data_IF_327618227781
#
_entry.id   IF_327618227781
#
_cell.length_a   1.000
_cell.length_b   1.000
_cell.length_c   1.000
_cell.angle_alpha   90.00
_cell.angle_beta   90.00
_cell.angle_gamma   90.00
#
_symmetry.space_group_name_H-M   'P 1'
#
loop_
_entity.id
_entity.type
_entity.pdbx_description
1 polymer ?
#
# COMPACT_ATOMS: atom_id res chain seq x y z
N UNK A 1 -30.95 12.10 -15.84
CA UNK A 1 -28.93 12.29 -16.35
C UNK A 1 -29.12 11.66 -14.72
N UNK A 2 -28.51 10.78 -14.53
CA UNK A 2 -28.20 10.07 -13.08
C UNK A 2 -27.03 11.27 -12.58
N UNK A 3 -27.38 11.61 -11.09
CA UNK A 3 -26.44 12.73 -10.06
C UNK A 3 -25.37 11.91 -9.65
N UNK A 4 -24.21 12.16 -10.51
CA UNK A 4 -22.86 11.62 -9.67
C UNK A 4 -22.69 12.52 -8.67
N UNK A 5 -22.89 11.69 -7.28
CA UNK A 5 -22.62 12.37 -6.67
C UNK A 5 -20.98 12.46 -6.29
N UNK A 6 -20.28 13.39 -6.49
CA UNK A 6 -19.28 13.51 -6.21
C UNK A 6 -18.83 13.31 -4.69
N UNK A 7 -18.56 12.19 -4.49
CA UNK A 7 -18.45 11.74 -3.01
C UNK A 7 -17.11 11.97 -2.50
N UNK A 8 -17.16 12.08 -1.11
CA UNK A 8 -16.07 13.32 -1.04
C UNK A 8 -14.43 12.48 -0.61
N UNK A 9 -13.17 13.23 -0.71
CA UNK A 9 -12.34 12.67 -0.18
C UNK A 9 -12.57 11.93 1.06
N UNK A 10 -11.97 10.71 1.41
CA UNK A 10 -11.87 9.22 1.99
C UNK A 10 -12.60 8.44 1.86
N UNK A 11 -12.46 7.94 0.52
CA UNK A 11 -12.77 6.13 0.22
C UNK A 11 -11.38 5.69 0.31
N UNK A 12 -11.14 5.31 1.48
CA UNK A 12 -9.62 3.84 2.01
C UNK A 12 -10.27 3.30 3.16
N UNK A 13 -11.49 2.42 2.61
CA UNK A 13 -11.31 1.29 3.60
C UNK A 13 -12.65 -0.29 2.67
N UNK A 14 -12.14 -0.38 1.37
CA UNK A 14 -12.41 -1.26 1.42
C UNK A 14 -11.31 -2.69 1.04
N UNK A 15 -10.46 -3.04 2.29
CA UNK A 15 -9.44 -4.26 2.19
C UNK A 15 -10.45 -5.19 1.99
N UNK A 16 -10.83 -5.89 0.74
CA UNK A 16 -11.58 -7.19 0.76
C UNK A 16 -10.56 -8.37 1.31
N UNK A 17 -10.81 -8.95 1.88
CA UNK A 17 -10.21 -9.98 2.54
C UNK A 17 -9.28 -11.05 1.11
N UNK A 18 -10.21 -11.14 -0.07
CA UNK A 18 -9.92 -11.56 -1.36
C UNK A 18 -11.03 -10.70 -2.39
N UNK A 19 -10.24 -10.05 -3.41
CA UNK A 19 -10.84 -9.44 -4.46
C UNK A 19 -11.85 -10.30 -5.00
N UNK A 20 -13.47 -10.09 -5.47
CA UNK A 20 -13.84 -10.86 -5.95
C UNK A 20 -13.85 -11.51 -7.71
N UNK A 21 -13.87 -12.51 -8.43
CA UNK A 21 -13.63 -12.88 -9.63
C UNK A 21 -13.63 -11.66 -10.53
N UNK A 22 -14.54 -10.97 -10.47
CA UNK A 22 -14.96 -10.23 -11.68
C UNK A 22 -13.94 -8.87 -11.49
N UNK A 23 -13.49 -8.28 -10.13
CA UNK A 23 -12.42 -7.69 -10.10
C UNK A 23 -10.69 -8.03 -10.64
N UNK A 24 -10.75 -9.45 -10.10
CA UNK A 24 -9.17 -9.89 -10.83
C UNK A 24 -9.46 -10.30 -12.32
N UNK A 25 -10.58 -10.11 -12.87
CA UNK A 25 -10.45 -10.52 -14.33
C UNK A 25 -10.48 -8.98 -14.54
N UNK A 26 -10.75 -7.85 -14.10
CA UNK A 26 -10.47 -7.05 -14.91
C UNK A 26 -9.33 -6.60 -14.77
N UNK A 27 -8.51 -6.60 -13.82
CA UNK A 27 -6.95 -6.32 -13.40
C UNK A 27 -6.54 -7.38 -14.48
N UNK A 28 -6.69 -8.77 -14.62
CA UNK A 28 -5.77 -9.08 -15.65
C UNK A 28 -6.26 -8.61 -16.93
N UNK A 29 -6.47 -8.46 -17.52
CA UNK A 29 -7.73 -7.54 -18.51
C UNK A 29 -6.47 -6.66 -18.90
N UNK A 30 -6.80 -5.27 -18.29
CA UNK A 30 -5.63 -4.23 -18.16
C UNK A 30 -4.19 -4.51 -18.30
N UNK A 31 -3.54 -5.68 -17.06
CA UNK A 31 -2.10 -5.42 -16.82
C UNK A 31 -1.49 -6.91 -17.12
N UNK A 32 -2.54 -7.77 -17.19
CA UNK A 32 -1.79 -9.05 -17.33
C UNK A 32 -2.27 -10.16 -18.47
N UNK A 33 -2.86 -9.50 -19.41
CA UNK A 33 -3.72 -10.38 -20.33
C UNK A 33 -2.80 -10.49 -21.68
N UNK A 34 -1.73 -10.32 -21.75
CA UNK A 34 -0.13 -10.21 -22.46
C UNK A 34 0.61 -11.45 -22.14
N UNK A 35 0.44 -11.77 -20.92
CA UNK A 35 1.74 -12.12 -19.57
C UNK A 35 1.22 -13.94 -19.50
N UNK A 36 -0.15 -13.80 -18.92
CA UNK A 36 -0.69 -15.27 -18.55
C UNK A 36 -2.44 -15.30 -19.07
N UNK A 37 -2.68 -16.31 -18.67
CA UNK A 37 -4.41 -16.37 -18.82
C UNK A 37 -4.78 -15.94 -17.53
N UNK A 38 -6.44 -15.58 -17.57
CA UNK A 38 -7.12 -15.56 -16.73
C UNK A 38 -7.46 -16.54 -15.53
N UNK A 39 -7.12 -17.32 -15.42
CA UNK A 39 -7.13 -19.23 -14.78
C UNK A 39 -5.75 -19.04 -14.17
N UNK A 40 -4.49 -18.73 -14.94
CA UNK A 40 -2.87 -18.52 -13.68
C UNK A 40 -3.17 -17.19 -12.98
N UNK A 41 -3.40 -16.15 -13.65
CA UNK A 41 -3.64 -14.94 -12.70
C UNK A 41 -4.81 -15.25 -11.15
N UNK A 42 -5.65 -15.96 -11.97
CA UNK A 42 -6.60 -16.07 -10.40
C UNK A 42 -6.44 -17.07 -9.65
N UNK A 43 -5.30 -18.50 -10.13
CA UNK A 43 -4.75 -19.35 -9.44
C UNK A 43 -3.86 -18.94 -8.54
N UNK A 44 -2.91 -17.91 -9.16
CA UNK A 44 -1.86 -16.97 -8.56
C UNK A 44 -2.10 -16.42 -7.29
N UNK A 45 -3.44 -15.82 -7.38
CA UNK A 45 -4.05 -14.58 -6.58
C UNK A 45 -4.20 -15.66 -5.32
N UNK A 46 -4.75 -16.69 -5.91
CA UNK A 46 -5.53 -17.38 -4.29
C UNK A 46 -4.67 -18.47 -3.82
N UNK A 47 -3.87 -18.93 -4.93
CA UNK A 47 -2.71 -19.45 -4.19
C UNK A 47 -1.77 -19.45 -3.89
N UNK A 48 -1.34 -18.25 -3.22
CA UNK A 48 -0.80 -16.96 -2.12
C UNK A 48 0.93 -17.53 -2.82
N UNK A 49 1.68 -18.04 -4.18
CA UNK A 49 2.56 -19.04 -4.30
C UNK A 49 3.99 -17.93 -4.34
N UNK A 50 3.42 -16.50 -4.68
CA UNK A 50 4.30 -14.99 -4.74
C UNK A 50 3.80 -14.58 -3.68
N UNK A 51 4.75 -13.75 -2.95
CA UNK A 51 4.43 -12.98 -1.76
C UNK A 51 4.11 -11.52 -1.92
N UNK A 52 3.42 -10.93 -1.47
CA UNK A 52 2.70 -9.49 -1.81
C UNK A 52 1.93 -9.46 -3.06
N UNK A 53 1.54 -10.88 -4.04
CA UNK A 53 1.46 -10.51 -4.87
C UNK A 53 -0.51 -9.99 -4.93
N UNK A 54 -0.85 -10.12 -3.43
CA UNK A 54 -2.52 -9.76 -3.08
C UNK A 54 -2.40 -8.01 -2.86
N UNK A 55 -1.43 -7.29 -2.20
CA UNK A 55 -1.16 -6.14 -2.11
C UNK A 55 -1.00 -5.75 -3.63
N UNK A 56 -0.21 -5.76 -4.50
CA UNK A 56 0.19 -5.84 -5.60
C UNK A 56 -1.56 -5.63 -6.36
N UNK A 57 -2.00 -6.80 -6.17
CA UNK A 57 -3.38 -6.78 -6.85
C UNK A 57 -4.62 -5.55 -6.70
N UNK A 58 -4.73 -5.30 -4.90
CA UNK A 58 -5.35 -4.23 -4.76
C UNK A 58 -4.80 -3.06 -5.27
N UNK A 59 -3.50 -3.09 -5.14
CA UNK A 59 -3.13 -1.65 -5.58
C UNK A 59 -3.27 -1.41 -7.32
N UNK A 60 -2.92 -2.37 -7.94
CA UNK A 60 -3.23 -2.28 -9.34
C UNK A 60 -5.13 -1.91 -9.87
N UNK A 61 -5.51 -2.84 -9.21
CA UNK A 61 -7.01 -2.77 -8.85
C UNK A 61 -7.62 -1.13 -8.65
N UNK A 62 -7.12 -0.49 -7.59
CA UNK A 62 -7.24 0.77 -7.42
C UNK A 62 -7.02 2.14 -8.91
N UNK A 63 -6.02 1.66 -9.27
CA UNK A 63 -5.47 1.95 -10.20
C UNK A 63 -6.35 1.75 -11.60
N UNK A 64 -6.50 0.82 -12.25
CA UNK A 64 -7.36 0.39 -12.88
C UNK A 64 -9.03 0.87 -13.32
N UNK A 65 -9.29 1.06 -12.02
CA UNK A 65 -10.67 1.90 -11.54
C UNK A 65 -10.48 3.18 -12.11
N UNK A 66 -9.01 4.10 -10.97
CA UNK A 66 -9.36 5.28 -11.35
C UNK A 66 -9.38 5.90 -12.97
N UNK A 67 -8.38 5.03 -13.43
CA UNK A 67 -8.10 5.26 -14.97
C UNK A 67 -9.75 5.10 -16.04
N UNK A 68 -10.23 3.96 -15.63
CA UNK A 68 -11.61 3.88 -16.11
C UNK A 68 -12.40 4.28 -15.81
N UNK A 69 -12.49 5.08 -14.66
CA UNK A 69 -13.26 6.30 -14.28
C UNK A 69 -13.08 7.72 -14.91
N UNK A 70 -11.82 7.80 -15.36
CA UNK A 70 -12.04 8.94 -15.77
C UNK A 70 -12.41 8.57 -17.28
N UNK A 71 -11.81 7.45 -17.78
CA UNK A 71 -11.85 7.24 -18.98
C UNK A 71 -13.40 7.08 -19.48
N UNK A 72 -14.49 6.99 -18.33
CA UNK A 72 -15.96 6.91 -18.75
C UNK A 72 -16.17 5.57 -19.32
N UNK A 73 -15.39 4.42 -19.01
CA UNK A 73 -15.16 3.02 -19.69
C UNK A 73 -15.29 1.87 -18.76
N UNK A 74 -15.29 2.38 -17.41
CA UNK A 74 -15.57 1.31 -16.29
C UNK A 74 -17.04 0.35 -15.95
N UNK A 75 -16.82 -1.13 -15.67
CA UNK A 75 -17.87 -1.72 -16.47
C UNK A 75 -19.03 -1.38 -15.94
N UNK A 76 -20.34 -1.43 -16.11
CA UNK A 76 -21.68 -1.05 -15.32
C UNK A 76 -21.35 -2.67 -14.56
N UNK A 77 -21.31 -3.40 -14.59
CA UNK A 77 -21.45 -5.19 -13.76
C UNK A 77 -20.61 -4.77 -12.39
N UNK A 78 -19.13 -4.10 -12.37
CA UNK A 78 -18.08 -3.69 -11.72
C UNK A 78 -18.85 -2.47 -11.07
N UNK A 79 -20.11 -1.61 -11.34
CA UNK A 79 -20.19 -0.27 -10.74
C UNK A 79 -21.57 -1.09 -10.06
N UNK A 80 -22.44 -1.99 -10.34
CA UNK A 80 -22.94 -2.04 -9.19
C UNK A 80 -23.01 -3.74 -8.13
N UNK A 81 -21.66 -3.76 -8.35
CA UNK A 81 -21.39 -5.10 -7.16
C UNK A 81 -20.63 -4.56 -5.87
N UNK A 82 -20.33 -2.69 -6.91
CA UNK A 82 -19.55 -2.35 -5.73
C UNK A 82 -20.52 -1.16 -5.55
N UNK A 83 -21.50 -0.53 -6.01
CA UNK A 83 -22.54 0.28 -5.31
C UNK A 83 -23.26 -0.16 -4.45
N UNK A 84 -23.95 -2.24 -4.43
CA UNK A 84 -24.60 -2.47 -3.28
C UNK A 84 -24.07 -2.92 -2.19
N UNK A 85 -22.72 -2.09 -1.57
CA UNK A 85 -22.29 -1.69 -0.38
C UNK A 85 -22.37 -0.91 0.84
N UNK A 86 -23.50 0.38 0.04
CA UNK A 86 -24.02 1.00 1.09
C UNK A 86 -24.98 0.46 1.66
N UNK A 87 -24.85 -0.01 2.90
CA UNK A 87 -25.63 -0.38 3.83
C UNK A 87 -24.80 0.07 4.97
N UNK A 88 -25.70 0.95 5.51
CA UNK A 88 -25.20 1.43 6.77
C UNK A 88 -25.64 -0.15 7.80
N UNK A 89 -25.10 -0.17 8.59
CA UNK A 89 -24.93 -1.23 9.57
C UNK A 89 -25.50 -1.31 10.08
N UNK A 90 -27.07 -1.00 10.08
CA UNK A 90 -28.50 -1.01 10.54
C UNK A 90 -29.87 -1.44 10.05
N UNK A 91 -29.31 -1.97 8.63
CA UNK A 91 -30.33 -2.71 7.79
C UNK A 91 -30.32 -3.97 8.54
N UNK A 92 -29.70 -4.98 8.98
CA UNK A 92 -29.88 -6.17 8.84
C UNK A 92 -30.94 -6.65 10.07
N UNK A 93 -31.67 -5.49 10.84
CA UNK A 93 -33.06 -6.53 11.59
C UNK A 93 -34.19 -6.00 11.18
N UNK A 94 -34.62 -6.24 9.93
CA UNK A 94 -35.84 -6.10 9.56
C UNK A 94 -36.08 -6.88 8.19
N UNK A 95 -35.87 -8.48 8.81
CA UNK A 95 -37.11 -9.20 7.93
C UNK A 95 -37.09 -10.67 8.65
N UNK A 96 -38.54 -11.07 8.89
CA UNK A 96 -38.86 -12.09 9.57
C UNK A 96 -38.51 -12.85 10.57
N UNK A 97 -39.11 -12.67 11.97
CA UNK A 97 -39.69 -13.54 12.41
C UNK A 97 -40.27 -13.03 13.68
N UNK A 98 -42.03 -13.71 13.86
CA UNK A 98 -42.36 -12.90 14.90
C UNK A 98 -42.72 -13.81 16.13
N UNK A 99 -42.09 -13.11 17.16
CA UNK A 99 -42.27 -13.73 18.05
C UNK A 99 -42.20 -12.16 19.26
N UNK A 100 -43.20 -12.19 20.02
CA UNK A 100 -43.54 -11.55 21.31
C UNK A 100 -42.56 -11.03 22.44
N UNK A 101 -42.13 -10.35 23.05
CA UNK A 101 -41.98 -9.60 24.09
C UNK A 101 -41.27 -8.19 24.49
N UNK A 102 -42.04 -7.78 25.64
CA UNK A 102 -41.12 -6.89 26.22
C UNK A 102 -40.44 -5.46 25.91
N UNK A 103 -41.13 -4.57 26.29
CA UNK A 103 -40.90 -3.18 26.17
C UNK A 103 -39.21 -2.73 26.42
N UNK A 104 -38.13 -2.50 25.27
CA UNK A 104 -37.13 -1.67 25.62
C UNK A 104 -37.54 -0.37 24.41
N UNK A 105 -37.40 0.02 25.14
CA UNK A 105 -37.30 2.05 25.09
C UNK A 105 -35.87 1.85 23.71
N UNK A 106 -36.05 2.74 22.76
CA UNK A 106 -34.89 2.56 21.73
C UNK A 106 -34.15 3.71 22.35
N UNK A 107 -32.54 3.21 22.62
CA UNK A 107 -31.41 3.99 23.22
C UNK A 107 -31.43 4.59 21.71
N UNK A 108 -31.81 6.05 21.90
CA UNK A 108 -31.09 6.88 21.05
C UNK A 108 -29.49 6.93 20.90
N UNK A 109 -29.44 6.32 20.36
CA UNK A 109 -27.41 6.54 20.39
C UNK A 109 -27.30 8.07 20.45
N UNK A 110 -26.85 8.71 20.83
CA UNK A 110 -26.39 10.18 21.10
C UNK A 110 -25.37 10.67 19.52
N UNK A 111 -25.63 11.45 18.56
CA UNK A 111 -25.02 11.21 17.60
C UNK A 111 -23.74 12.05 17.57
N UNK A 112 -23.85 12.55 19.14
CA UNK A 112 -22.43 12.94 19.68
C UNK A 112 -21.27 11.59 19.63
N UNK A 113 -21.69 10.46 20.63
CA UNK A 113 -21.25 9.39 20.64
C UNK A 113 -20.64 8.64 19.26
N UNK A 114 -21.67 8.19 18.36
CA UNK A 114 -21.04 7.71 17.03
C UNK A 114 -19.71 8.47 16.27
N UNK A 115 -20.15 10.13 16.66
CA UNK A 115 -19.05 10.83 15.61
C UNK A 115 -17.74 10.36 16.78
N UNK A 116 -18.04 10.19 17.98
CA UNK A 116 -16.81 9.64 18.72
C UNK A 116 -15.78 8.81 18.44
N UNK A 117 -16.61 7.93 17.98
CA UNK A 117 -16.20 6.32 17.63
C UNK A 117 -15.59 6.74 16.29
N UNK A 118 -16.36 7.43 15.47
CA UNK A 118 -15.99 7.56 14.25
C UNK A 118 -14.21 8.26 14.29
N UNK A 119 -14.30 8.97 14.99
CA UNK A 119 -12.97 9.41 15.14
C UNK A 119 -11.91 9.11 15.73
N UNK A 120 -12.28 8.56 16.93
CA UNK A 120 -11.28 7.50 17.69
C UNK A 120 -11.12 6.17 16.82
N UNK A 121 -11.74 5.66 15.70
CA UNK A 121 -10.85 4.50 15.00
C UNK A 121 -10.12 5.19 13.45
N UNK A 122 -10.67 6.29 13.10
CA UNK A 122 -9.63 7.25 12.12
C UNK A 122 -8.06 7.47 12.33
N UNK A 123 -8.33 7.96 14.26
CA UNK A 123 -6.85 8.22 14.86
C UNK A 123 -5.90 6.36 14.99
N UNK A 124 -6.64 5.82 15.33
CA UNK A 124 -6.24 4.28 15.57
C UNK A 124 -5.46 4.13 14.09
N UNK A 125 -6.25 3.62 13.10
CA UNK A 125 -5.92 3.71 11.85
C UNK A 125 -4.58 4.58 11.17
N UNK A 126 -4.62 5.91 11.50
CA UNK A 126 -3.52 6.59 11.12
C UNK A 126 -1.99 6.88 12.23
N UNK A 127 -2.75 6.19 13.14
CA UNK A 127 -1.68 6.00 14.40
C UNK A 127 -0.94 4.60 13.96
N UNK A 128 -1.54 2.92 13.21
CA UNK A 128 -1.09 1.74 12.92
C UNK A 128 -0.53 2.14 11.42
N UNK A 129 -0.88 2.83 10.90
CA UNK A 129 0.07 3.32 9.16
C UNK A 129 1.15 4.07 9.87
N UNK A 130 1.34 4.58 10.69
CA UNK A 130 2.68 5.24 11.00
C UNK A 130 3.75 4.42 11.45
N UNK A 131 3.09 3.13 12.41
CA UNK A 131 3.72 2.10 12.67
C UNK A 131 4.57 1.21 11.44
N UNK A 132 3.53 0.95 10.56
CA UNK A 132 3.92 -0.17 9.35
C UNK A 132 4.78 0.76 8.15
N UNK A 133 4.64 1.81 8.62
CA UNK A 133 5.65 2.98 7.49
C UNK A 133 7.11 2.38 8.16
N UNK A 134 6.84 2.93 9.87
CA UNK A 134 8.30 2.58 10.62
C UNK A 134 8.89 1.39 10.21
N UNK A 135 8.10 0.07 10.22
CA UNK A 135 8.67 -0.74 10.30
C UNK A 135 8.91 -1.32 8.51
N UNK A 136 8.63 -0.70 7.90
CA UNK A 136 8.72 -1.21 6.13
C UNK A 136 10.09 0.02 6.00
N UNK A 137 10.58 1.21 6.84
CA UNK A 137 11.62 1.99 6.68
C UNK A 137 12.89 0.75 7.24
N UNK A 138 12.62 0.24 8.48
CA UNK A 138 13.49 -0.41 8.97
C UNK A 138 14.04 -1.61 7.83
N UNK A 139 12.80 -2.15 7.56
CA UNK A 139 13.27 -3.22 6.34
C UNK A 139 14.31 -2.81 5.07
N UNK A 140 13.78 -1.65 4.48
CA UNK A 140 14.46 -1.22 3.88
C UNK A 140 16.09 -0.77 4.17
N UNK A 141 16.13 -0.10 5.03
CA UNK A 141 17.39 -0.11 5.50
C UNK A 141 18.23 -1.12 5.68
N UNK A 142 17.70 -2.02 6.41
CA UNK A 142 18.34 -3.70 6.59
C UNK A 142 18.60 -4.47 5.10
N UNK A 143 17.84 -4.39 4.16
CA UNK A 143 17.68 -4.95 2.61
C UNK A 143 19.07 -3.97 2.27
N UNK A 144 19.01 -2.99 2.18
CA UNK A 144 20.42 -1.83 1.69
C UNK A 144 21.18 -2.45 2.25
N UNK A 145 21.59 -2.30 3.45
CA UNK A 145 22.76 -2.88 4.18
C UNK A 145 23.39 -4.30 3.90
N UNK A 146 22.65 -5.47 3.63
CA UNK A 146 22.42 -6.42 3.10
C UNK A 146 22.95 -6.34 1.52
N UNK A 147 22.55 -5.83 0.67
CA UNK A 147 22.96 -4.97 -0.18
C UNK A 147 24.17 -4.81 -0.36
N UNK A 148 24.80 -3.98 0.19
CA UNK A 148 25.85 -3.23 0.43
C UNK A 148 26.95 -3.78 0.57
N UNK A 149 26.51 -4.89 1.49
CA UNK A 149 27.36 -5.69 2.19
C UNK A 149 27.49 -6.82 1.27
N UNK A 150 27.18 -7.70 0.58
CA UNK A 150 26.75 -8.49 -0.51
C UNK A 150 27.66 -7.47 -1.69
N UNK A 151 27.95 -6.63 -2.48
CA UNK A 151 28.39 -5.81 -3.46
C UNK A 151 29.62 -5.66 -2.82
N UNK A 152 30.14 -5.13 -1.24
CA UNK A 152 31.50 -4.73 -1.50
C UNK A 152 32.09 -6.23 -1.00
N UNK A 153 31.40 -7.19 -1.16
CA UNK A 153 32.38 -8.66 -0.71
C UNK A 153 32.39 -9.09 -2.45
N UNK A 154 31.35 -9.09 -3.32
CA UNK A 154 31.88 -9.33 -4.63
C UNK A 154 32.48 -8.37 -5.37
N UNK A 155 32.74 -7.20 -4.96
CA UNK A 155 34.04 -5.96 -5.37
C UNK A 155 35.20 -6.14 -4.93
N UNK A 156 35.30 -6.64 -3.64
CA UNK A 156 36.62 -7.59 -3.25
C UNK A 156 37.19 -8.37 -4.00
N UNK A 157 36.33 -9.25 -4.27
CA UNK A 157 36.62 -10.37 -4.58
C UNK A 157 36.99 -10.62 -6.29
N UNK A 158 36.36 -9.50 -7.06
CA UNK A 158 37.21 -8.78 -8.45
C UNK A 158 38.10 -7.92 -8.33
N UNK A 159 38.58 -7.22 -7.19
CA UNK A 159 39.55 -6.57 -7.44
C UNK A 159 40.95 -7.63 -7.14
N UNK A 160 40.70 -8.58 -6.45
CA UNK A 160 41.77 -9.56 -6.16
C UNK A 160 41.92 -9.79 -7.60
N UNK A 161 40.75 -10.75 -8.05
CA UNK A 161 40.98 -11.02 -10.17
C UNK A 161 41.95 -10.24 -11.11
N UNK A 162 41.37 -8.57 -10.19
CA UNK A 162 42.22 -7.90 -11.47
C UNK A 162 43.84 -7.33 -11.17
N UNK A 163 43.81 -7.51 -9.66
CA UNK A 163 45.26 -7.35 -9.09
C UNK A 163 46.15 -8.87 -9.73
N UNK A 164 45.31 -9.89 -9.70
CA UNK A 164 46.10 -11.22 -10.32
C UNK A 164 46.18 -11.14 -11.68
N UNK A 165 45.26 -10.34 -12.56
CA UNK A 165 45.31 -9.96 -14.18
C UNK A 165 47.13 -9.06 -14.33
N UNK A 166 46.84 -8.24 -13.06
CA UNK A 166 47.61 -7.12 -13.59
C UNK A 166 49.34 -7.42 -14.14
N UNK A 167 49.57 -8.46 -14.13
CA UNK A 167 51.30 -9.06 -14.02
C UNK A 167 51.05 -9.57 -15.90
N UNK A 168 50.62 -9.90 -16.37
CA UNK A 168 50.00 -9.39 -17.69
C UNK A 168 49.56 -8.60 -18.60
N UNK A 169 48.99 -7.64 -18.33
CA UNK A 169 48.71 -6.34 -18.67
C UNK A 169 48.24 -5.30 -17.80
N UNK A 170 49.43 -4.66 -17.47
CA UNK A 170 49.27 -3.44 -16.11
C UNK A 170 48.61 -2.12 -16.92
N UNK A 171 48.61 -2.06 -17.77
CA UNK A 171 47.53 -0.72 -18.16
C UNK A 171 46.56 -0.95 -18.38
N UNK A 172 45.91 -1.97 -18.97
CA UNK A 172 44.77 -2.09 -18.82
C UNK A 172 44.11 -2.41 -17.43
N UNK A 173 45.12 -2.66 -16.05
CA UNK A 173 44.89 -3.40 -14.77
C UNK A 173 44.29 -1.77 -14.16
N UNK A 174 45.60 -1.36 -14.58
CA UNK A 174 45.45 0.13 -13.85
C UNK A 174 44.44 1.01 -14.45
N UNK A 175 43.62 1.04 -16.20
CA UNK A 175 42.76 1.23 -16.01
C UNK A 175 41.50 0.83 -15.66
N UNK A 176 41.24 -0.74 -15.13
CA UNK A 176 39.95 -1.53 -14.67
C UNK A 176 39.93 -1.13 -13.48
N UNK A 177 41.06 -1.02 -12.96
CA UNK A 177 41.27 -0.60 -11.40
C UNK A 177 40.84 0.85 -11.02
N UNK A 178 40.90 1.97 -11.80
CA UNK A 178 40.79 3.47 -11.71
C UNK A 178 38.89 3.22 -12.44
N UNK A 179 38.61 2.52 -13.12
CA UNK A 179 37.19 2.35 -13.19
C UNK A 179 36.54 1.49 -12.43
N UNK A 180 36.91 0.51 -11.36
CA UNK A 180 36.19 -0.14 -10.91
C UNK A 180 35.86 0.69 -9.44
N UNK A 181 37.36 1.20 -9.06
CA UNK A 181 37.13 2.23 -7.49
C UNK A 181 35.90 3.35 -8.13
N UNK A 182 35.83 3.76 -9.06
CA UNK A 182 34.72 5.06 -9.66
C UNK A 182 33.43 4.19 -9.49
N UNK A 183 32.96 3.19 -9.66
CA UNK A 183 31.88 2.59 -9.93
C UNK A 183 31.60 1.88 -8.15
N UNK A 184 32.48 1.80 -7.53
CA UNK A 184 32.11 1.44 -5.87
C UNK A 184 31.99 3.20 -5.24
N UNK A 185 33.13 3.82 -5.46
CA UNK A 185 32.44 5.51 -5.09
C UNK A 185 30.86 5.68 -5.58
N UNK A 186 30.48 5.63 -6.62
CA UNK A 186 29.14 5.87 -7.06
C UNK A 186 28.15 4.83 -6.52
N UNK A 187 28.43 3.24 -6.11
CA UNK A 187 27.35 3.08 -5.44
C UNK A 187 27.05 3.40 -4.28
N UNK A 188 28.03 3.83 -3.24
CA UNK A 188 28.14 3.86 -2.01
C UNK A 188 27.39 5.42 -2.07
N UNK A 189 27.98 6.39 -2.81
CA UNK A 189 27.20 7.52 -2.70
C UNK A 189 25.58 7.54 -2.99
N UNK A 190 25.35 6.47 -3.82
CA UNK A 190 23.72 6.44 -4.62
C UNK A 190 22.83 6.05 -3.07
N UNK A 191 23.94 4.78 -2.06
CA UNK A 191 22.74 4.63 -1.66
C UNK A 191 22.79 5.71 -0.24
N UNK A 192 24.19 6.23 0.07
CA UNK A 192 23.59 7.36 0.85
C UNK A 192 22.42 8.01 0.95
N UNK A 193 23.07 8.52 -0.47
CA UNK A 193 21.64 9.42 -0.86
C UNK A 193 20.69 8.91 -0.66
N UNK A 194 20.08 7.98 -1.31
CA UNK A 194 18.56 7.31 -1.18
C UNK A 194 18.03 7.26 0.86
N UNK A 195 18.79 6.32 1.64
CA UNK A 195 19.08 6.74 2.50
C UNK A 195 18.62 8.41 3.24
N UNK A 196 19.18 8.93 3.08
CA UNK A 196 18.96 10.22 3.90
C UNK A 196 17.56 10.81 2.73
N UNK A 197 17.12 10.77 1.34
CA UNK A 197 16.02 10.63 1.50
C UNK A 197 14.25 9.96 1.75
N UNK A 198 15.03 8.96 2.06
CA UNK A 198 13.48 7.64 2.49
C UNK A 198 13.81 8.70 4.30
N UNK A 199 14.66 8.98 5.04
CA UNK A 199 14.72 9.73 6.50
C UNK A 199 13.75 10.60 6.17
N UNK A 200 14.23 11.75 5.50
CA UNK A 200 13.68 12.47 5.00
C UNK A 200 12.18 12.88 5.10
N UNK A 201 11.88 12.03 3.82
CA UNK A 201 10.43 11.62 3.79
C UNK A 201 9.88 11.10 4.56
N UNK A 202 9.96 10.16 5.40
CA UNK A 202 9.54 9.98 6.50
C UNK A 202 9.79 10.34 7.72
N UNK A 203 10.20 11.49 8.07
CA UNK A 203 10.40 12.38 8.72
C UNK A 203 8.92 13.31 8.53
N UNK A 204 8.72 14.07 7.50
CA UNK A 204 8.02 14.47 6.61
C UNK A 204 6.86 13.74 6.76
N UNK A 205 6.56 12.74 6.23
CA UNK A 205 5.20 12.30 6.69
C UNK A 205 4.60 11.71 7.96
N UNK A 206 5.51 11.61 9.03
CA UNK A 206 5.27 11.45 10.75
C UNK A 206 4.79 12.72 11.30
N UNK A 207 5.86 14.23 10.59
CA UNK A 207 5.07 15.34 11.21
C UNK A 207 3.76 15.27 10.56
N UNK A 208 3.70 14.97 9.58
CA UNK A 208 2.24 15.67 8.70
C UNK A 208 1.06 14.38 9.29
N UNK A 209 0.99 13.39 9.81
CA UNK A 209 0.21 12.56 10.18
C UNK A 209 0.08 12.81 11.52
N UNK A 210 1.01 12.74 12.51
CA UNK A 210 0.75 13.55 13.96
C UNK A 210 0.14 14.50 13.86
N UNK A 211 0.50 15.79 13.13
CA UNK A 211 -0.80 17.17 12.73
C UNK A 211 -2.37 16.52 12.61
N UNK A 212 -2.25 15.42 11.76
CA UNK A 212 -3.65 15.28 11.16
C UNK A 212 -4.41 14.47 12.88
N UNK A 213 -3.32 13.81 13.78
CA UNK A 213 -3.60 12.93 14.33
C UNK A 213 -4.19 14.12 15.63
N UNK A 214 -3.75 14.95 15.91
CA UNK A 214 -4.21 15.61 16.96
C UNK A 214 -5.55 16.80 16.45
N UNK A 215 -5.56 17.09 15.18
CA UNK A 215 -6.75 17.94 14.66
C UNK A 215 -7.62 16.76 15.07
N UNK A 216 -7.47 15.31 14.45
CA UNK A 216 -8.87 14.28 14.87
C UNK A 216 -8.97 14.34 16.51
N UNK A 217 -8.17 14.57 17.19
CA UNK A 217 -7.99 14.52 18.74
C UNK A 217 -8.84 15.89 19.46
N UNK A 218 -8.46 17.14 18.60
CA UNK A 218 -9.24 18.51 18.91
C UNK A 218 -10.63 18.14 18.38
N UNK A 219 -11.02 17.53 17.60
CA UNK A 219 -12.45 17.57 16.75
C UNK A 219 -13.24 16.65 17.76
N UNK A 220 -12.72 15.42 18.20
CA UNK A 220 -13.31 14.47 19.11
C UNK A 220 -13.74 15.39 20.22
N UNK A 221 -12.78 15.62 20.75
CA UNK A 221 -12.93 16.95 22.64
C UNK A 221 -13.53 17.79 22.28
N UNK A 222 -14.25 18.46 21.27
CA UNK A 222 -15.32 19.06 21.10
C UNK A 222 -16.59 18.56 20.71
N UNK A 223 -16.56 17.16 21.01
CA UNK A 223 -18.07 16.68 20.82
C UNK A 223 -18.84 16.61 22.56
N UNK A 224 -19.68 16.41 23.09
CA UNK A 224 -20.40 16.32 24.01
C UNK A 224 -20.73 15.30 24.61
N UNK A 225 -20.02 14.90 25.74
CA UNK A 225 -20.43 13.76 26.48
C UNK A 225 -21.36 13.12 26.49
#
# INVERSE_FOLDING_TARGET
MPKILKEANNFSSFTWKDLPPEALFFIHEHYFSKEMTAEEYVASYFGNKVSGIKHEGDRLFEEAKQNALEQGNFPDELLEVWTKKIIPKDAEEKSSSSFSNAHSKPVVRDKSEVKRVNLSQQIQQKEDQMDEVSHLNRKFEEETDDFLSATRSCLSQAEELLSQSAYYNPQKASHDQSMFMDVRQHLETLSHQQMDLLESNSRKLRVKTEDEIDQLYQERNKLVW
#
